data_IF_334627059836
#
_entry.id   IF_334627059836
#
_cell.length_a   1.000
_cell.length_b   1.000
_cell.length_c   1.000
_cell.angle_alpha   90.00
_cell.angle_beta   90.00
_cell.angle_gamma   90.00
#
_symmetry.space_group_name_H-M   'P 1'
#
loop_
_entity.id
_entity.type
_entity.pdbx_description
1 polymer ?
#
# COMPACT_ATOMS: atom_id res chain seq x y z
N UNK A 1 -7.86 -9.18 6.39
CA UNK A 1 -7.88 -7.45 7.25
C UNK A 1 -7.94 -7.64 8.39
N UNK A 2 -7.60 -7.32 9.31
CA UNK A 2 -7.18 -7.20 11.04
C UNK A 2 -7.53 -5.47 11.31
N UNK A 3 -7.43 -5.75 13.29
CA UNK A 3 -7.44 -3.88 13.39
C UNK A 3 -6.12 -4.37 14.48
N UNK A 4 -5.37 -3.44 14.74
CA UNK A 4 -4.20 -3.49 16.19
C UNK A 4 -4.83 -3.77 17.35
N UNK A 5 -5.86 -3.19 17.91
CA UNK A 5 -6.45 -3.25 19.09
C UNK A 5 -4.85 -1.84 19.84
N UNK A 6 -4.58 -1.50 19.00
CA UNK A 6 -4.14 -0.24 19.81
C UNK A 6 -4.80 0.99 19.89
N UNK A 7 -4.50 1.77 20.94
CA UNK A 7 -5.71 2.92 21.36
C UNK A 7 -5.21 4.01 20.53
N UNK A 8 -4.80 3.90 19.61
CA UNK A 8 -4.16 5.79 19.00
C UNK A 8 -3.52 5.13 16.71
N UNK A 9 -4.45 5.37 16.66
CA UNK A 9 -3.91 5.43 14.66
C UNK A 9 -2.94 6.57 14.02
N UNK A 10 -2.47 7.33 14.68
CA UNK A 10 -2.03 8.87 14.45
C UNK A 10 -0.50 8.32 13.71
N UNK A 11 -0.19 9.09 13.02
CA UNK A 11 1.60 8.90 11.78
C UNK A 11 2.48 8.25 12.77
N UNK A 12 2.70 7.00 12.25
CA UNK A 12 4.10 6.49 13.19
C UNK A 12 3.24 5.35 14.08
N UNK A 13 1.87 4.68 14.51
CA UNK A 13 1.39 4.03 14.95
C UNK A 13 1.72 2.57 14.22
N UNK A 14 1.90 2.68 12.71
CA UNK A 14 2.05 1.43 12.05
C UNK A 14 3.38 1.07 12.15
N UNK A 15 4.12 2.37 12.13
CA UNK A 15 5.83 1.40 12.50
C UNK A 15 6.16 0.77 13.49
N UNK A 16 5.32 1.77 14.69
CA UNK A 16 5.15 1.03 16.27
C UNK A 16 4.73 -0.29 16.24
N UNK A 17 3.90 -0.63 15.30
CA UNK A 17 3.08 -2.31 15.52
C UNK A 17 4.42 -2.82 14.78
N UNK A 18 4.72 -2.52 13.29
CA UNK A 18 5.98 -3.02 12.45
C UNK A 18 7.24 -3.73 13.81
N UNK A 19 7.50 -2.87 14.44
CA UNK A 19 8.89 -2.87 15.55
C UNK A 19 8.46 -4.29 16.20
N UNK A 20 7.01 -4.40 17.18
CA UNK A 20 6.98 -5.27 17.58
C UNK A 20 6.59 -6.43 17.04
N UNK A 21 5.87 -6.08 15.68
CA UNK A 21 5.93 -7.64 15.05
C UNK A 21 7.75 -8.00 14.85
N UNK A 22 8.84 -7.28 14.52
CA UNK A 22 10.09 -7.81 14.69
C UNK A 22 10.68 -8.10 16.03
N UNK A 23 10.37 -7.71 16.99
CA UNK A 23 11.05 -7.64 18.39
C UNK A 23 10.01 -8.59 19.30
N UNK A 24 9.06 -9.80 18.49
CA UNK A 24 7.94 -10.53 19.71
C UNK A 24 8.44 -11.67 19.27
N UNK A 25 8.69 -12.69 20.65
CA UNK A 25 8.61 -14.12 19.99
C UNK A 25 7.01 -14.93 20.03
N UNK A 26 6.31 -14.18 19.90
CA UNK A 26 4.54 -14.31 19.30
C UNK A 26 4.98 -14.81 18.35
N UNK A 27 4.13 -15.37 17.81
CA UNK A 27 4.05 -15.99 16.01
C UNK A 27 2.72 -14.66 15.61
N UNK A 28 2.66 -13.52 15.74
CA UNK A 28 1.92 -12.60 15.26
C UNK A 28 2.75 -11.68 14.36
N UNK A 29 1.96 -11.51 13.38
CA UNK A 29 2.72 -10.02 12.37
C UNK A 29 1.59 -10.07 11.18
N UNK A 30 1.84 -9.49 10.60
CA UNK A 30 1.08 -8.75 8.59
C UNK A 30 1.86 -8.54 7.88
N UNK A 31 1.61 -8.25 6.57
CA UNK A 31 2.42 -7.89 5.65
C UNK A 31 2.41 -6.30 5.31
N UNK A 32 1.37 -5.85 5.88
CA UNK A 32 0.98 -4.27 6.41
C UNK A 32 0.63 -3.83 7.23
N UNK A 33 0.78 -2.97 7.56
CA UNK A 33 -0.19 -1.58 8.73
C UNK A 33 -0.56 -0.71 8.25
N UNK A 34 -1.51 -0.10 8.57
CA UNK A 34 -2.08 1.70 8.03
C UNK A 34 -2.28 2.13 9.11
N UNK A 35 -1.62 3.64 9.08
CA UNK A 35 -2.24 4.32 10.26
C UNK A 35 -2.75 5.74 9.64
N UNK A 36 -2.75 6.59 10.69
CA UNK A 36 -3.53 8.12 9.54
C UNK A 36 -2.31 8.86 8.85
N UNK A 37 -1.01 7.88 9.09
CA UNK A 37 -0.06 8.67 8.05
C UNK A 37 0.16 7.77 6.73
N UNK A 38 -0.62 6.83 6.45
CA UNK A 38 -0.14 5.83 5.67
C UNK A 38 -0.22 4.16 5.89
N UNK A 39 0.60 3.33 4.65
CA UNK A 39 0.90 2.37 5.14
C UNK A 39 2.19 2.42 5.01
N UNK A 40 2.71 1.36 6.11
CA UNK A 40 4.08 0.44 6.17
C UNK A 40 4.18 -1.13 5.88
N UNK A 41 4.95 -1.54 5.00
CA UNK A 41 5.13 -2.41 4.70
C UNK A 41 6.25 -3.50 5.59
N UNK A 42 5.81 -4.46 6.22
CA UNK A 42 6.41 -5.17 6.60
C UNK A 42 7.17 -6.33 6.09
N UNK A 43 6.73 -7.14 5.49
CA UNK A 43 6.93 -7.97 4.35
C UNK A 43 7.15 -7.84 3.55
N UNK A 44 8.65 -7.35 3.71
CA UNK A 44 9.00 -7.06 1.90
C UNK A 44 9.01 -8.25 0.62
N UNK A 45 8.69 -9.44 1.10
CA UNK A 45 8.38 -10.57 -0.06
C UNK A 45 7.07 -10.97 0.13
N UNK A 46 6.31 -10.74 0.07
CA UNK A 46 4.96 -11.13 -0.01
C UNK A 46 4.80 -12.58 -1.46
N UNK A 47 5.61 -12.47 -2.30
CA UNK A 47 5.40 -14.10 -3.24
C UNK A 47 6.41 -14.96 -2.51
N UNK A 48 7.07 -15.27 -1.78
CA UNK A 48 7.96 -15.67 -0.87
C UNK A 48 7.66 -16.37 -0.03
N UNK A 49 7.32 -15.23 1.61
CA UNK A 49 7.28 -15.17 2.41
C UNK A 49 5.97 -14.70 2.69
N UNK A 50 5.17 -15.67 4.10
CA UNK A 50 3.84 -14.76 4.78
C UNK A 50 4.45 -14.62 6.12
N UNK A 51 2.98 -14.21 6.42
CA UNK A 51 2.84 -13.23 7.64
C UNK A 51 1.82 -14.52 8.91
N UNK A 52 2.25 -14.27 10.17
CA UNK A 52 0.94 -15.00 10.67
C UNK A 52 -0.05 -13.92 11.29
N UNK A 53 -1.19 -14.03 10.67
CA UNK A 53 -2.30 -13.39 11.02
C UNK A 53 -3.67 -14.21 10.73
N UNK A 54 -3.40 -15.12 9.65
CA UNK A 54 -5.00 -15.84 9.54
C UNK A 54 -5.12 -17.33 10.21
N UNK A 55 -4.43 -17.07 11.19
CA UNK A 55 -4.72 -18.19 12.10
C UNK A 55 -5.48 -18.51 12.90
N UNK A 56 -5.49 -19.93 13.82
CA UNK A 56 -6.38 -19.81 15.01
C UNK A 56 -7.71 -21.54 14.53
N UNK A 57 -8.38 -21.76 15.26
CA UNK A 57 -9.58 -22.56 15.36
C UNK A 57 -11.00 -21.37 14.54
N UNK A 58 -11.76 -22.06 14.43
CA UNK A 58 -13.16 -21.73 14.60
C UNK A 58 -13.40 -20.93 15.96
N UNK A 59 -13.89 -19.86 16.20
CA UNK A 59 -14.03 -18.82 16.84
C UNK A 59 -15.68 -19.00 17.34
N UNK A 60 -16.69 -18.44 16.52
CA UNK A 60 -18.22 -19.64 16.51
C UNK A 60 -18.66 -19.38 15.15
N UNK A 61 -20.15 -19.35 15.11
CA UNK A 61 -20.69 -19.99 14.25
C UNK A 61 -21.02 -19.31 13.03
N UNK A 62 -20.91 -17.67 13.30
CA UNK A 62 -21.50 -16.52 12.56
C UNK A 62 -20.79 -16.12 11.29
N UNK A 63 -19.42 -16.93 11.76
CA UNK A 63 -18.02 -16.02 10.80
C UNK A 63 -17.91 -17.67 10.04
N UNK A 64 -16.81 -17.33 9.56
CA UNK A 64 -15.68 -18.51 8.86
C UNK A 64 -15.97 -19.14 7.95
N UNK A 65 -17.06 -18.36 6.80
CA UNK A 65 -16.99 -18.89 5.76
C UNK A 65 -15.83 -19.06 4.64
N UNK A 66 -14.92 -18.92 5.11
CA UNK A 66 -13.31 -19.08 4.67
C UNK A 66 -12.44 -19.50 5.50
N UNK A 67 -12.92 -20.54 6.35
CA UNK A 67 -12.39 -21.37 7.39
C UNK A 67 -11.89 -22.65 6.78
N UNK A 68 -10.35 -22.98 6.68
CA UNK A 68 -9.62 -23.72 5.97
C UNK A 68 -9.41 -23.49 4.88
N UNK A 69 -10.11 -22.37 3.88
CA UNK A 69 -9.56 -21.84 3.09
C UNK A 69 -8.76 -20.85 2.62
N UNK A 70 -8.69 -19.82 3.73
CA UNK A 70 -7.86 -19.06 4.10
C UNK A 70 -7.13 -19.02 4.81
N UNK A 71 -5.20 -18.54 4.20
CA UNK A 71 -4.30 -19.34 5.19
C UNK A 71 -3.41 -18.27 5.68
N UNK A 72 -2.10 -18.31 5.95
CA UNK A 72 -0.87 -17.30 6.30
C UNK A 72 -0.43 -17.86 4.80
N UNK A 73 -0.58 -18.77 4.23
CA UNK A 73 -0.04 -19.04 2.83
C UNK A 73 -0.16 -18.41 1.78
N UNK A 74 -1.37 -17.97 1.28
CA UNK A 74 -2.34 -17.44 0.30
C UNK A 74 -3.23 -16.70 0.35
N UNK A 75 -2.79 -15.46 1.60
CA UNK A 75 -3.34 -14.28 2.36
C UNK A 75 -2.76 -13.29 1.78
N UNK A 76 -3.08 -12.33 2.06
CA UNK A 76 -2.19 -10.88 2.53
C UNK A 76 -2.64 -10.02 3.65
N UNK A 77 -1.76 -10.26 4.65
CA UNK A 77 -2.60 -9.70 6.52
C UNK A 77 -2.05 -8.19 5.87
N UNK A 78 -3.10 -7.28 6.60
CA UNK A 78 -3.50 -5.80 6.64
C UNK A 78 -3.88 -5.58 7.78
N UNK A 79 -2.93 -4.92 8.97
CA UNK A 79 -3.55 -4.19 10.31
C UNK A 79 -3.67 -3.26 10.44
N UNK A 80 -4.76 -2.64 10.65
CA UNK A 80 -5.52 -1.38 10.54
C UNK A 80 -5.42 -0.63 12.18
N UNK A 81 -4.88 0.36 12.17
CA UNK A 81 -4.30 1.09 13.56
C UNK A 81 -5.86 1.89 13.55
N UNK A 82 -6.37 0.79 14.92
CA UNK A 82 -7.53 1.45 15.41
C UNK A 82 -6.98 2.16 16.63
N UNK A 83 -8.45 3.53 16.61
CA UNK A 83 -8.17 4.17 17.97
C UNK A 83 -9.52 3.84 19.16
N UNK A 84 -8.86 4.53 20.44
CA UNK A 84 -10.11 3.91 21.44
C UNK A 84 -10.30 5.07 22.48
N UNK A 85 -11.02 5.95 22.48
CA UNK A 85 -11.53 7.02 22.98
C UNK A 85 -11.32 6.95 24.33
N UNK A 86 -11.16 6.45 25.54
CA UNK A 86 -10.86 5.69 26.53
C UNK A 86 -9.24 5.85 26.77
N UNK A 87 -8.82 5.90 25.68
CA UNK A 87 -7.18 5.73 26.25
C UNK A 87 -6.60 4.40 26.66
N UNK A 88 -7.51 3.34 26.47
CA UNK A 88 -6.97 1.93 27.19
C UNK A 88 -7.72 0.60 26.04
N UNK A 89 -7.22 -0.05 26.44
CA UNK A 89 -7.57 -1.37 25.35
C UNK A 89 -8.84 -2.00 26.14
N UNK A 90 -9.97 -2.03 25.31
CA UNK A 90 -10.83 -2.46 26.17
C UNK A 90 -11.65 -3.82 25.34
N UNK A 91 -12.51 -4.44 25.16
CA UNK A 91 -12.82 -5.66 24.61
C UNK A 91 -12.88 -5.57 23.19
N UNK A 92 -13.15 -6.28 22.34
CA UNK A 92 -13.52 -6.16 21.03
C UNK A 92 -15.12 -5.79 20.80
N UNK A 93 -15.29 -5.16 19.89
CA UNK A 93 -16.68 -4.71 19.90
C UNK A 93 -17.30 -3.76 21.05
N UNK A 94 -16.09 -3.17 21.81
CA UNK A 94 -16.46 -2.03 22.66
C UNK A 94 -16.79 -1.09 22.10
N UNK A 95 -17.71 0.11 22.22
CA UNK A 95 -18.33 1.06 21.93
C UNK A 95 -17.18 1.95 21.61
N UNK A 96 -16.18 2.09 22.25
CA UNK A 96 -15.37 3.13 22.06
C UNK A 96 -13.84 2.87 21.24
N UNK A 97 -14.02 1.70 20.45
CA UNK A 97 -13.28 1.29 19.28
C UNK A 97 -13.43 2.14 18.58
N UNK A 98 -12.48 2.52 16.80
CA UNK A 98 -13.20 3.24 15.84
C UNK A 98 -11.78 2.90 14.90
N UNK A 99 -11.96 2.94 13.70
CA UNK A 99 -11.23 3.66 12.75
C UNK A 99 -11.31 5.20 12.56
N UNK A 100 -10.50 6.03 12.29
CA UNK A 100 -10.56 7.25 11.56
C UNK A 100 -11.09 7.19 10.30
N UNK A 101 -11.71 8.38 9.75
CA UNK A 101 -11.74 8.28 8.01
C UNK A 101 -10.37 8.34 7.55
N UNK A 102 -8.95 9.02 8.00
CA UNK A 102 -7.94 9.15 7.57
C UNK A 102 -7.37 7.68 7.30
N UNK A 103 -7.31 7.00 8.46
CA UNK A 103 -7.05 5.45 8.45
C UNK A 103 -8.07 4.56 7.38
N UNK A 104 -9.41 4.88 7.56
CA UNK A 104 -9.83 4.21 6.08
C UNK A 104 -9.61 4.68 4.96
N UNK A 105 -9.31 5.98 4.67
CA UNK A 105 -9.18 6.13 3.52
C UNK A 105 -7.97 6.06 2.98
N UNK A 106 -6.73 5.70 4.11
CA UNK A 106 -5.39 5.13 3.74
C UNK A 106 -5.47 3.31 3.15
N UNK A 107 -6.23 3.08 3.78
CA UNK A 107 -6.66 1.63 3.85
C UNK A 107 -7.07 1.35 2.54
N UNK A 108 -8.16 1.74 1.68
CA UNK A 108 -9.21 2.06 0.71
C UNK A 108 -7.62 1.81 -0.72
N UNK A 109 -7.04 3.08 -0.24
CA UNK A 109 -5.63 2.87 -1.69
C UNK A 109 -4.65 2.30 -1.29
N UNK A 110 -4.32 1.64 -0.41
CA UNK A 110 -3.41 0.35 -0.07
C UNK A 110 -4.27 -0.84 -0.66
N UNK A 111 -5.22 -1.24 -0.31
CA UNK A 111 -5.95 -2.36 -0.59
C UNK A 111 -6.51 -2.63 -2.14
N UNK A 112 -6.78 -1.09 -2.72
CA UNK A 112 -7.19 -1.17 -4.61
C UNK A 112 -5.42 -1.09 -5.24
N UNK A 113 -4.87 -0.45 -4.97
CA UNK A 113 -3.00 -1.07 -5.06
C UNK A 113 -2.61 -2.70 -5.30
N UNK A 114 -3.04 -3.25 -3.92
CA UNK A 114 -3.17 -4.64 -3.73
C UNK A 114 -3.68 -5.38 -4.64
N UNK A 115 -5.18 -5.16 -4.83
CA UNK A 115 -5.64 -5.93 -5.76
C UNK A 115 -5.69 -5.47 -7.05
N UNK A 116 -4.87 -4.36 -7.71
CA UNK A 116 -4.36 -4.02 -9.30
C UNK A 116 -2.97 -5.03 -9.34
N UNK A 117 -1.81 -4.78 -8.35
CA UNK A 117 -0.66 -5.71 -8.34
C UNK A 117 -0.90 -7.09 -8.09
N UNK A 118 -1.72 -7.46 -7.28
CA UNK A 118 -2.00 -9.31 -7.22
C UNK A 118 -3.40 -9.76 -8.12
N UNK A 119 -3.65 -9.02 -8.81
CA UNK A 119 -5.12 -9.40 -9.40
C UNK A 119 -5.68 -10.18 -8.40
N UNK A 120 -6.81 -9.47 -7.34
CA UNK A 120 -7.38 -9.67 -6.39
C UNK A 120 -8.54 -9.12 -7.06
N UNK A 121 -9.64 -9.93 -6.67
CA UNK A 121 -10.61 -8.88 -6.81
C UNK A 121 -11.72 -8.50 -5.14
N UNK A 122 -12.67 -7.96 -5.49
CA UNK A 122 -13.39 -7.18 -4.42
C UNK A 122 -13.99 -8.30 -3.20
N UNK A 123 -14.29 -9.51 -4.35
CA UNK A 123 -15.14 -10.39 -3.24
C UNK A 123 -13.88 -11.39 -2.73
N UNK A 124 -12.63 -11.24 -2.44
CA UNK A 124 -11.27 -11.48 -2.18
C UNK A 124 -10.95 -10.93 -1.30
N UNK A 125 -11.39 -9.32 -1.04
CA UNK A 125 -10.96 -9.06 0.47
C UNK A 125 -11.88 -8.84 1.26
N UNK A 126 -11.06 -9.85 2.88
CA UNK A 126 -11.57 -10.57 3.63
C UNK A 126 -11.55 -10.06 4.95
N UNK A 127 -11.97 -10.28 6.00
CA UNK A 127 -11.91 -9.85 7.32
C UNK A 127 -11.37 -11.12 8.34
N UNK A 128 -10.96 -10.94 9.01
CA UNK A 128 -10.45 -12.52 10.08
C UNK A 128 -11.74 -12.57 10.42
N UNK A 129 -12.66 -12.04 10.66
CA UNK A 129 -13.92 -12.96 10.89
C UNK A 129 -14.89 -13.31 9.70
N UNK A 130 -14.35 -13.40 8.70
CA UNK A 130 -15.05 -14.24 7.24
C UNK A 130 -14.12 -15.56 7.13
N UNK A 131 -12.85 -15.79 8.21
CA UNK A 131 -12.01 -16.64 8.03
C UNK A 131 -12.58 -17.87 9.31
N UNK A 132 -12.88 -17.27 10.69
CA UNK A 132 -12.68 -17.80 11.98
C UNK A 132 -14.24 -17.24 12.89
N UNK A 133 -14.75 -16.80 12.02
CA UNK A 133 -15.50 -15.94 13.18
C UNK A 133 -15.01 -15.00 14.20
N UNK A 134 -13.41 -14.74 14.51
CA UNK A 134 -13.12 -14.08 15.38
C UNK A 134 -13.51 -12.37 15.39
N UNK A 135 -14.20 -11.80 16.23
CA UNK A 135 -14.61 -10.52 16.14
C UNK A 135 -12.94 -9.47 15.75
N UNK A 136 -12.36 -9.60 14.66
CA UNK A 136 -11.43 -8.55 14.19
C UNK A 136 -12.11 -8.57 12.39
N UNK A 137 -12.09 -7.40 12.15
CA UNK A 137 -11.89 -5.97 13.31
C UNK A 137 -12.75 -6.17 14.37
N UNK A 138 -12.74 -5.67 15.37
CA UNK A 138 -13.57 -5.62 16.65
C UNK A 138 -14.17 -4.43 16.74
N UNK A 139 -14.58 -3.44 15.92
CA UNK A 139 -15.24 -2.25 15.83
C UNK A 139 -16.51 -2.04 15.34
N UNK A 140 -17.09 -1.22 15.76
CA UNK A 140 -18.79 -1.58 15.48
C UNK A 140 -19.28 -1.07 13.95
N UNK A 141 -19.94 -1.70 13.90
CA UNK A 141 -20.43 -1.89 11.70
C UNK A 141 -19.18 -2.50 11.20
N UNK A 142 -18.53 -3.15 11.72
CA UNK A 142 -17.13 -4.18 10.72
C UNK A 142 -17.47 -5.35 10.70
N UNK A 143 -18.35 -6.32 11.56
CA UNK A 143 -18.64 -6.97 11.42
C UNK A 143 -19.61 -7.69 12.37
N UNK A 144 -20.49 -8.86 11.80
CA UNK A 144 -21.87 -9.24 12.26
C UNK A 144 -22.33 -9.23 13.62
N UNK A 145 -21.32 -9.18 14.91
CA UNK A 145 -21.62 -9.60 16.00
C UNK A 145 -22.05 -8.10 17.01
N UNK A 146 -21.74 -7.06 16.12
CA UNK A 146 -22.25 -5.88 16.51
C UNK A 146 -23.74 -5.67 15.48
N UNK A 147 -24.71 -6.21 15.33
CA UNK A 147 -26.09 -6.63 14.91
C UNK A 147 -25.79 -5.85 13.44
N UNK A 148 -24.86 -5.07 12.59
CA UNK A 148 -24.65 -4.46 11.34
C UNK A 148 -23.26 -4.42 10.96
N UNK A 149 -22.60 -5.12 9.75
CA UNK A 149 -21.97 -4.88 9.26
C UNK A 149 -21.77 -3.79 8.06
N UNK A 150 -22.38 -2.37 8.66
CA UNK A 150 -22.44 -1.42 7.56
C UNK A 150 -21.19 -0.31 6.88
N UNK A 151 -20.65 -0.51 7.90
CA UNK A 151 -19.14 0.01 7.64
C UNK A 151 -18.10 -0.74 6.86
N UNK A 152 -18.68 -2.18 7.36
CA UNK A 152 -17.68 -2.93 6.12
C UNK A 152 -18.39 -2.93 4.75
N UNK A 153 -19.45 -3.16 4.44
CA UNK A 153 -20.37 -3.12 3.28
C UNK A 153 -20.03 -1.28 2.69
N UNK A 154 -19.92 -0.97 3.54
CA UNK A 154 -19.47 0.80 3.05
C UNK A 154 -17.89 1.15 1.93
N UNK A 155 -16.82 0.26 3.24
CA UNK A 155 -15.89 0.44 2.91
C UNK A 155 -15.46 -0.85 1.52
N UNK A 156 -16.11 -2.21 1.24
CA UNK A 156 -16.36 -2.99 0.04
C UNK A 156 -16.63 -2.12 -1.05
N UNK A 157 -18.22 -1.35 -0.89
CA UNK A 157 -18.04 -0.32 -1.94
C UNK A 157 -17.47 0.20 -2.61
N UNK A 158 -16.45 1.51 -1.41
CA UNK A 158 -15.44 1.79 -1.91
C UNK A 158 -14.34 1.17 -2.83
N UNK A 159 -13.81 -0.05 -2.64
CA UNK A 159 -13.54 -0.93 -3.57
C UNK A 159 -13.94 -1.41 -5.03
N UNK A 160 -15.17 -1.78 -4.70
CA UNK A 160 -16.32 -1.84 -6.28
C UNK A 160 -16.45 -0.71 -6.81
N UNK A 161 -16.25 0.46 -6.03
CA UNK A 161 -16.20 1.87 -6.68
C UNK A 161 -15.14 1.76 -8.07
N UNK A 162 -16.05 1.28 -9.19
CA UNK A 162 -14.66 1.73 -10.28
C UNK A 162 -13.86 2.80 -10.21
N UNK A 163 -12.44 2.80 -10.11
CA UNK A 163 -11.70 3.66 -10.49
C UNK A 163 -12.27 3.91 -11.51
N UNK A 164 -12.33 5.70 -12.22
CA UNK A 164 -13.05 5.58 -12.96
C UNK A 164 -12.10 5.41 -14.31
N UNK A 165 -12.97 4.83 -15.07
CA UNK A 165 -11.98 3.79 -16.34
C UNK A 165 -12.84 2.48 -16.54
N UNK A 166 -13.85 2.61 -17.21
CA UNK A 166 -14.80 1.62 -18.08
C UNK A 166 -16.46 1.70 -17.65
N UNK A 167 -17.24 2.70 -18.38
CA UNK A 167 -18.08 3.10 -19.31
C UNK A 167 -19.32 2.25 -18.89
N UNK A 168 -21.03 2.63 -18.33
CA UNK A 168 -21.66 2.83 -18.94
C UNK A 168 -22.77 3.05 -18.03
N UNK A 169 -23.78 4.56 -18.63
CA UNK A 169 -25.16 4.48 -18.41
C UNK A 169 -25.45 5.79 -18.11
N UNK A 170 -25.81 6.63 -18.65
CA UNK A 170 -26.26 8.08 -18.33
C UNK A 170 -27.07 8.65 -17.37
N UNK A 171 -26.74 9.55 -16.64
CA UNK A 171 -28.06 10.87 -16.05
C UNK A 171 -27.40 11.97 -16.34
N UNK A 172 -28.37 13.08 -16.61
CA UNK A 172 -27.74 14.06 -17.36
C UNK A 172 -28.24 15.08 -16.17
N UNK A 173 -26.97 15.85 -15.47
CA UNK A 173 -27.37 17.51 -15.17
C UNK A 173 -26.26 18.20 -15.77
N UNK A 174 -26.80 19.40 -16.16
CA UNK A 174 -26.17 20.50 -16.27
C UNK A 174 -25.31 21.28 -15.61
N UNK A 175 -24.70 21.05 -15.78
CA UNK A 175 -23.68 22.37 -14.80
C UNK A 175 -22.19 22.49 -15.53
N UNK A 176 -22.20 23.80 -16.06
CA UNK A 176 -21.21 24.63 -16.69
C UNK A 176 -19.55 24.30 -15.96
N UNK A 177 -19.02 23.41 -16.89
CA UNK A 177 -17.69 23.46 -16.31
C UNK A 177 -16.24 23.74 -17.44
N UNK A 178 -16.38 24.47 -17.77
CA UNK A 178 -14.81 25.25 -18.88
C UNK A 178 -13.45 24.78 -18.20
N UNK A 179 -12.94 23.88 -19.78
CA UNK A 179 -11.82 23.28 -19.83
C UNK A 179 -11.42 21.66 -19.61
N UNK A 180 -12.11 21.26 -20.47
CA UNK A 180 -11.86 19.81 -21.28
C UNK A 180 -9.95 19.96 -21.61
N UNK A 181 -9.27 19.54 -20.85
CA UNK A 181 -7.99 18.87 -21.49
C UNK A 181 -8.09 17.79 -21.40
N UNK A 182 -7.67 17.05 -22.53
CA UNK A 182 -7.77 15.71 -22.54
C UNK A 182 -6.32 15.36 -21.42
N UNK A 183 -6.69 14.43 -20.65
CA UNK A 183 -5.61 13.92 -19.97
C UNK A 183 -4.21 12.99 -21.17
N UNK A 184 -3.11 13.44 -21.01
CA UNK A 184 -2.19 13.16 -21.39
C UNK A 184 -1.65 11.62 -20.84
N UNK A 185 -1.64 11.29 -19.57
CA UNK A 185 -0.67 10.34 -19.56
C UNK A 185 -2.00 8.83 -19.00
N UNK A 186 -1.98 8.07 -19.15
CA UNK A 186 -2.08 6.73 -17.88
C UNK A 186 -1.60 6.36 -17.48
N UNK A 187 -2.50 5.33 -16.40
CA UNK A 187 -1.91 4.52 -15.51
C UNK A 187 -0.76 3.08 -16.05
N UNK A 188 0.19 3.73 -15.50
CA UNK A 188 1.91 2.55 -15.68
C UNK A 188 2.53 3.74 -16.28
N UNK A 189 2.08 4.93 -16.72
CA UNK A 189 2.96 5.56 -17.37
C UNK A 189 4.23 5.48 -16.33
N UNK A 190 5.08 6.34 -16.97
CA UNK A 190 6.33 6.71 -15.99
C UNK A 190 6.61 8.55 -16.59
N UNK A 191 6.60 8.90 -15.57
CA UNK A 191 6.34 10.62 -15.80
C UNK A 191 7.57 11.45 -15.28
N UNK A 192 8.05 12.70 -15.42
CA UNK A 192 8.18 13.38 -15.05
C UNK A 192 7.83 14.68 -14.18
N UNK A 193 7.69 14.51 -12.61
CA UNK A 193 7.19 15.22 -11.64
C UNK A 193 7.95 16.51 -11.93
N UNK A 194 7.62 17.89 -11.77
CA UNK A 194 8.18 18.97 -11.71
C UNK A 194 8.27 19.80 -10.09
N UNK A 195 8.00 18.68 -9.14
CA UNK A 195 8.21 19.25 -8.00
C UNK A 195 6.85 19.78 -7.66
N UNK A 196 6.89 20.46 -6.41
CA UNK A 196 5.53 20.97 -5.79
C UNK A 196 4.42 20.60 -4.92
N UNK A 197 3.28 20.55 -4.95
CA UNK A 197 2.24 19.86 -3.85
C UNK A 197 1.92 18.50 -4.58
N UNK A 198 2.22 17.65 -3.83
CA UNK A 198 1.01 16.65 -3.99
C UNK A 198 0.06 16.38 -2.66
N UNK A 199 -1.44 15.89 -2.90
CA UNK A 199 -2.41 16.18 -2.38
C UNK A 199 -2.61 14.91 -2.03
N UNK A 200 -3.73 14.31 -0.91
CA UNK A 200 -4.15 13.11 -0.27
C UNK A 200 -5.10 12.88 -1.27
N UNK A 201 -5.60 13.16 -1.92
CA UNK A 201 -6.92 13.29 -2.53
C UNK A 201 -7.04 13.96 -4.11
N UNK A 202 -8.09 13.77 -5.14
CA UNK A 202 -8.10 14.46 -6.50
C UNK A 202 -8.95 15.95 -6.42
N UNK A 203 -9.34 16.47 -4.72
CA UNK A 203 -10.03 17.58 -5.07
C UNK A 203 -9.75 18.18 -3.43
N UNK A 204 -8.59 17.29 -3.32
CA UNK A 204 -8.18 18.65 -1.70
C UNK A 204 -7.86 20.01 -1.81
N UNK A 205 -8.08 20.74 -0.86
CA UNK A 205 -7.61 22.02 -0.94
C UNK A 205 -6.45 22.41 -0.77
N UNK A 206 -5.62 21.53 0.18
CA UNK A 206 -4.39 21.94 0.28
C UNK A 206 -3.11 20.16 0.11
N UNK A 207 -2.27 20.61 0.12
CA UNK A 207 -1.77 19.66 -0.22
C UNK A 207 -0.05 20.18 -0.04
N UNK A 208 1.14 19.08 0.31
CA UNK A 208 2.62 19.40 0.55
C UNK A 208 3.19 19.29 -0.34
N UNK A 209 4.24 19.91 0.29
CA UNK A 209 5.59 20.27 -0.93
C UNK A 209 6.25 18.93 -0.70
N UNK A 210 6.46 18.35 -2.50
CA UNK A 210 7.62 17.25 -2.40
C UNK A 210 8.29 17.35 -3.46
N UNK A 211 9.86 16.92 -3.58
CA UNK A 211 10.56 16.90 -4.30
C UNK A 211 10.42 16.09 -5.95
N UNK A 212 10.99 17.18 -6.74
CA UNK A 212 10.83 16.84 -8.37
C UNK A 212 11.46 15.23 -8.42
N UNK A 213 10.59 14.49 -9.57
CA UNK A 213 11.64 13.41 -9.95
C UNK A 213 10.80 12.15 -10.44
N UNK A 214 10.94 11.37 -11.89
CA UNK A 214 10.56 10.23 -11.99
C UNK A 214 9.44 9.72 -10.88
N UNK A 215 8.41 9.49 -11.56
CA UNK A 215 7.51 9.04 -11.32
C UNK A 215 6.47 7.98 -11.93
N UNK A 216 5.85 7.10 -11.18
CA UNK A 216 4.64 6.43 -11.85
C UNK A 216 3.38 6.97 -11.69
N UNK A 217 2.49 7.10 -12.89
CA UNK A 217 1.22 7.49 -12.43
C UNK A 217 0.75 6.27 -11.86
N UNK A 218 0.01 5.97 -10.82
CA UNK A 218 -0.84 4.66 -10.49
C UNK A 218 -1.88 4.79 -10.64
N UNK A 219 -2.50 6.38 -10.51
CA UNK A 219 -4.38 6.60 -10.70
C UNK A 219 -4.69 7.87 -11.55
N UNK A 220 -5.79 7.39 -12.33
CA UNK A 220 -5.99 9.04 -13.19
C UNK A 220 -7.61 9.15 -12.49
N UNK A 221 -7.62 10.45 -11.92
CA UNK A 221 -9.45 11.27 -12.11
C UNK A 221 -9.51 12.23 -13.01
N UNK A 222 -10.71 11.55 -13.90
CA UNK A 222 -10.53 12.51 -15.12
C UNK A 222 -11.58 13.97 -14.68
N UNK A 223 -11.90 13.86 -13.39
CA UNK A 223 -12.38 15.23 -13.10
C UNK A 223 -12.38 15.45 -11.52
N UNK A 224 -10.94 15.48 -11.58
CA UNK A 224 -10.15 15.27 -10.36
C UNK A 224 -9.65 16.84 -10.63
N UNK A 225 -9.48 17.53 -9.47
CA UNK A 225 -8.64 19.08 -9.77
C UNK A 225 -6.98 18.74 -9.58
N UNK A 226 -6.91 17.67 -9.05
CA UNK A 226 -5.51 17.40 -9.18
C UNK A 226 -5.30 15.42 -10.18
N UNK A 227 -5.58 15.36 -11.18
CA UNK A 227 -5.95 14.25 -12.34
C UNK A 227 -5.03 13.24 -12.03
N UNK A 228 -3.83 13.62 -11.83
CA UNK A 228 -2.90 12.34 -11.74
C UNK A 228 -2.44 11.83 -10.13
N UNK A 229 -2.75 10.31 -9.66
CA UNK A 229 -1.51 10.27 -9.16
C UNK A 229 -0.21 9.55 -9.36
N UNK A 230 0.40 10.23 -8.10
CA UNK A 230 1.93 9.73 -8.77
C UNK A 230 2.70 9.23 -7.62
N UNK A 231 3.79 8.12 -7.69
CA UNK A 231 4.50 7.35 -7.00
C UNK A 231 5.49 7.87 -7.43
N UNK A 232 6.72 7.93 -6.70
CA UNK A 232 8.25 8.48 -6.80
C UNK A 232 8.54 6.84 -7.26
N UNK A 233 9.91 6.73 -8.61
CA UNK A 233 10.45 5.40 -8.68
C UNK A 233 11.75 5.42 -8.35
N UNK A 234 12.19 6.80 -7.75
CA UNK A 234 13.61 6.73 -7.29
C UNK A 234 13.74 7.24 -6.43
N UNK A 235 14.93 7.98 -5.36
CA UNK A 235 15.23 8.52 -4.31
C UNK A 235 15.19 10.34 -4.68
N UNK A 236 15.43 10.11 -5.91
CA UNK A 236 15.49 11.90 -6.15
C UNK A 236 13.76 12.59 -5.93
N UNK A 237 12.61 11.78 -6.22
CA UNK A 237 11.95 12.30 -5.56
C UNK A 237 11.07 11.87 -4.43
N UNK A 238 10.27 12.30 -3.99
CA UNK A 238 9.41 12.44 -2.56
C UNK A 238 7.69 12.35 -3.15
N UNK A 239 7.54 12.35 -4.27
CA UNK A 239 5.71 12.23 -4.55
C UNK A 239 5.01 11.32 -4.35
N UNK A 240 4.39 11.31 -3.42
CA UNK A 240 3.47 9.98 -3.49
C UNK A 240 2.00 10.49 -3.00
N UNK A 241 0.73 10.99 -4.21
CA UNK A 241 0.15 11.42 -3.93
C UNK A 241 -0.50 11.88 -5.17
N UNK A 242 -1.34 12.83 -5.43
CA UNK A 242 -2.22 13.70 -6.32
C UNK A 242 -1.58 14.93 -6.91
N UNK A 243 -1.31 14.92 -8.11
CA UNK A 243 -0.80 16.44 -8.03
C UNK A 243 -1.45 16.66 -9.50
N UNK A 244 -1.28 17.81 -9.58
CA UNK A 244 -2.07 19.09 -10.82
C UNK A 244 -1.55 18.62 -12.02
N UNK A 245 -2.05 18.62 -13.16
CA UNK A 245 -1.43 17.96 -14.33
C UNK A 245 -0.15 18.78 -14.68
N UNK A 246 -0.40 20.03 -14.66
CA UNK A 246 0.97 21.32 -14.87
C UNK A 246 2.21 20.71 -13.99
N UNK A 247 2.07 19.75 -13.49
CA UNK A 247 3.04 19.63 -12.50
C UNK A 247 3.67 18.50 -13.11
N UNK A 248 3.22 17.69 -14.21
CA UNK A 248 4.24 16.88 -15.08
C UNK A 248 4.64 17.26 -16.27
N UNK A 249 5.93 17.18 -16.62
CA UNK A 249 6.15 18.30 -17.43
C UNK A 249 6.52 17.35 -18.91
N UNK A 250 6.80 16.00 -18.97
CA UNK A 250 6.78 15.07 -19.93
C UNK A 250 6.53 13.60 -19.81
N UNK A 251 6.99 12.71 -20.40
CA UNK A 251 7.20 11.60 -19.88
C UNK A 251 8.13 11.51 -19.47
N UNK A 252 9.07 10.63 -18.74
CA UNK A 252 10.57 10.65 -18.14
C UNK A 252 10.68 9.79 -18.92
N UNK A 253 11.93 10.16 -19.80
CA UNK A 253 12.71 9.33 -20.60
C UNK A 253 13.07 8.30 -20.01
N UNK A 254 12.89 7.34 -20.51
CA UNK A 254 13.49 5.76 -20.27
C UNK A 254 14.74 5.87 -19.25
N UNK A 255 14.92 5.54 -17.74
CA UNK A 255 15.66 5.37 -17.26
C UNK A 255 16.80 6.84 -16.67
N UNK A 256 17.00 6.82 -16.10
CA UNK A 256 18.15 7.43 -15.23
C UNK A 256 19.02 6.39 -15.93
N UNK A 257 20.17 6.93 -16.28
CA UNK A 257 21.89 6.02 -16.41
C UNK A 257 21.74 5.29 -14.99
N UNK A 258 21.59 3.79 -15.69
CA UNK A 258 21.48 3.22 -13.90
C UNK A 258 22.81 3.43 -13.22
N UNK A 259 22.72 3.07 -12.19
CA UNK A 259 23.93 3.48 -11.36
C UNK A 259 25.06 2.47 -11.50
N UNK A 260 26.13 2.29 -12.06
CA UNK A 260 26.88 1.18 -12.62
C UNK A 260 27.93 0.95 -11.10
N UNK A 261 28.32 0.01 -10.48
CA UNK A 261 29.73 -0.07 -10.11
C UNK A 261 30.31 -1.28 -10.25
N UNK A 262 31.99 -0.67 -10.55
CA UNK A 262 32.91 -1.49 -11.34
C UNK A 262 33.36 -2.38 -9.88
N UNK A 263 33.12 -3.48 -10.05
CA UNK A 263 33.51 -4.47 -8.69
C UNK A 263 35.15 -4.54 -8.91
N UNK A 264 35.97 -4.58 -7.68
CA UNK A 264 36.88 -4.50 -6.98
C UNK A 264 37.29 -5.58 -6.11
N UNK A 265 38.91 -5.61 -6.33
CA UNK A 265 39.06 -7.04 -5.60
C UNK A 265 38.27 -7.73 -4.26
N UNK A 266 37.83 -8.48 -3.82
CA UNK A 266 37.82 -9.25 -2.34
C UNK A 266 36.07 -8.51 -2.19
N UNK A 267 35.36 -8.09 -3.62
CA UNK A 267 33.82 -7.80 -3.61
C UNK A 267 33.09 -9.25 -3.55
N UNK A 268 32.15 -8.97 -2.83
CA UNK A 268 30.94 -9.92 -3.26
C UNK A 268 29.54 -8.94 -3.46
N UNK A 269 28.62 -9.71 -4.12
CA UNK A 269 27.45 -8.93 -4.52
C UNK A 269 26.30 -8.58 -2.99
N UNK A 270 26.74 -9.77 -2.23
CA UNK A 270 26.46 -8.61 -1.09
C UNK A 270 26.79 -7.49 -0.40
N UNK A 271 28.38 -7.64 -0.19
CA UNK A 271 29.25 -6.31 -0.15
C UNK A 271 28.52 -5.08 -0.73
N UNK A 272 28.79 -5.29 -2.05
CA UNK A 272 28.40 -4.19 -3.13
C UNK A 272 26.33 -4.12 -2.51
N UNK A 273 25.90 -4.45 -2.85
CA UNK A 273 24.65 -4.50 -2.14
C UNK A 273 24.35 -3.61 -0.70
N UNK A 274 25.18 -3.99 0.39
CA UNK A 274 25.51 -3.56 1.55
C UNK A 274 26.01 -2.12 1.41
N UNK A 275 27.39 -2.05 0.58
CA UNK A 275 27.58 -0.64 0.36
C UNK A 275 26.72 0.34 -0.32
N UNK A 276 26.43 -0.20 -1.75
CA UNK A 276 25.71 1.04 -2.87
C UNK A 276 24.35 1.05 -2.21
N UNK A 277 23.33 -0.11 -1.72
CA UNK A 277 22.12 -0.16 -2.08
C UNK A 277 21.28 0.13 -0.18
N UNK A 278 22.36 0.41 0.87
CA UNK A 278 22.20 0.17 2.25
C UNK A 278 21.58 -0.97 2.55
N UNK A 279 21.65 -2.43 1.97
CA UNK A 279 21.20 -3.65 2.59
C UNK A 279 21.77 -4.95 1.43
N UNK A 280 22.55 -5.49 2.40
CA UNK A 280 23.66 -6.46 1.45
C UNK A 280 22.51 -7.75 0.95
N UNK A 281 21.02 -7.90 1.58
CA UNK A 281 20.16 -8.66 1.34
C UNK A 281 19.72 -8.29 -0.03
N UNK A 282 19.85 -7.20 -0.72
CA UNK A 282 19.43 -6.52 -2.28
C UNK A 282 20.06 -6.96 -3.29
N UNK A 283 21.42 -7.82 -2.93
CA UNK A 283 21.89 -8.45 -3.75
C UNK A 283 21.64 -9.37 -4.86
N UNK A 284 20.38 -9.77 -4.60
CA UNK A 284 19.29 -10.54 -5.39
C UNK A 284 19.21 -9.55 -6.83
N UNK A 285 19.06 -8.09 -6.77
CA UNK A 285 18.23 -7.43 -7.72
C UNK A 285 19.86 -7.25 -8.20
N UNK A 286 20.97 -6.93 -7.97
CA UNK A 286 21.96 -6.57 -8.59
C UNK A 286 22.22 -8.36 -9.62
N UNK A 287 22.05 -9.16 -9.51
CA UNK A 287 22.31 -10.79 -9.62
C UNK A 287 21.23 -10.76 -10.92
N UNK A 288 19.91 -10.20 -10.68
CA UNK A 288 18.64 -10.10 -11.34
C UNK A 288 18.69 -9.08 -12.60
N UNK A 289 19.45 -7.85 -12.51
CA UNK A 289 19.64 -7.07 -13.58
C UNK A 289 20.79 -6.99 -14.19
N UNK A 290 21.83 -7.43 -14.01
CA UNK A 290 22.76 -8.21 -14.94
C UNK A 290 22.68 -8.96 -14.92
N UNK A 291 21.49 -9.98 -15.16
CA UNK A 291 21.59 -11.51 -16.35
C UNK A 291 22.96 -12.48 -15.34
N UNK A 292 23.15 -12.32 -13.91
CA UNK A 292 24.32 -13.33 -13.60
C UNK A 292 23.32 -14.52 -13.11
N UNK A 293 23.69 -15.62 -13.70
CA UNK A 293 23.35 -16.61 -13.06
C UNK A 293 23.57 -17.66 -11.80
N UNK A 294 25.30 -16.57 -11.32
CA UNK A 294 25.38 -17.50 -9.90
C UNK A 294 25.70 -16.05 -9.27
N UNK A 295 27.11 -16.44 -8.20
CA UNK A 295 27.13 -15.16 -7.53
C UNK A 295 28.33 -15.04 -7.37
N UNK A 296 29.02 -14.89 -8.87
CA UNK A 296 30.44 -15.06 -9.13
C UNK A 296 30.54 -13.58 -9.49
N UNK A 297 31.53 -12.99 -9.16
CA UNK A 297 31.78 -11.70 -10.25
C UNK A 297 33.27 -11.69 -9.99
N UNK A 298 33.64 -10.98 -10.67
CA UNK A 298 35.18 -10.39 -11.10
C UNK A 298 35.82 -8.93 -11.05
N UNK A 299 36.90 -8.96 -10.76
CA UNK A 299 37.23 -7.62 -10.59
C UNK A 299 37.90 -7.07 -12.04
N UNK A 300 37.22 -5.73 -11.83
CA UNK A 300 36.50 -4.60 -13.08
C UNK A 300 35.67 -5.11 -13.92
N UNK A 301 34.75 -6.17 -13.95
CA UNK A 301 33.16 -6.29 -13.99
C UNK A 301 32.30 -4.99 -13.54
N UNK A 302 31.78 -4.22 -14.71
CA UNK A 302 30.84 -3.15 -14.47
C UNK A 302 29.27 -3.86 -14.12
N UNK A 303 29.01 -3.71 -12.50
CA UNK A 303 27.35 -3.98 -12.66
C UNK A 303 26.72 -2.88 -12.71
N UNK A 304 25.43 -3.32 -13.60
CA UNK A 304 24.58 -1.90 -13.13
C UNK A 304 23.76 -2.53 -11.87
N UNK A 305 23.56 -0.98 -10.92
CA UNK A 305 23.22 -0.94 -9.50
C UNK A 305 21.35 -0.82 -9.64
N UNK A 306 20.29 -1.95 -9.15
CA UNK A 306 19.03 -1.25 -8.48
C UNK A 306 19.27 0.13 -8.27
N UNK A 307 18.16 1.05 -8.08
CA UNK A 307 18.07 2.51 -7.76
C UNK A 307 16.83 2.22 -6.35
#
# INVERSE_FOLDING_TARGET
MHYTAGVTSKPGSAAGTASYFGGTSKQVSADFIVDDGGAVQYNGDIRNRYTWHCGGGKYNTKGGAYYGKATNRNTIGIEVCSTNDTGKMTVANDSHWRFTDKVVSNLVELVKYLMAEYGIDAAHVIRHYDVNGKPCPGIIGWNEDTGSAAKWAAFKARLGAATPGGQTGGSTNTGTATGNTALTYKVGDIVQFAGGKHYANAQAASGTTVKPGPAKVTAVATAGKHPYHLVHTDSTSTVYGWVDAAAITGKASATPAAKTYTVKAGDSLWRIAAQQLGNGARYKEIKTLNGLKNNTIHAGQVLKLPN
#
